data_IF_864849105268
#
_entry.id   IF_864849105268
#
_cell.length_a   1.000
_cell.length_b   1.000
_cell.length_c   1.000
_cell.angle_alpha   90.00
_cell.angle_beta   90.00
_cell.angle_gamma   90.00
#
_symmetry.space_group_name_H-M   'P 1'
#
loop_
_entity.id
_entity.type
_entity.pdbx_description
1 polymer ?
#
# COMPACT_ATOMS: atom_id res chain seq x y z
N UNK A 1 -10.05 19.84 9.26
CA UNK A 1 -9.75 18.52 9.06
C UNK A 1 -9.06 17.17 8.41
N UNK A 2 -8.58 17.92 6.99
CA UNK A 2 -7.40 16.89 6.24
C UNK A 2 -6.27 16.70 7.28
N UNK A 3 -5.54 17.93 7.69
CA UNK A 3 -4.56 17.37 8.64
C UNK A 3 -4.29 16.94 9.58
N UNK A 4 -5.63 16.55 10.67
CA UNK A 4 -5.95 15.54 11.50
C UNK A 4 -5.72 14.07 10.90
N UNK A 5 -6.41 14.03 9.76
CA UNK A 5 -6.56 12.75 8.86
C UNK A 5 -5.14 12.46 8.54
N UNK A 6 -4.63 13.08 7.80
CA UNK A 6 -2.95 13.08 7.45
C UNK A 6 -2.29 12.26 8.66
N UNK A 7 -2.32 13.47 9.91
CA UNK A 7 -1.25 12.60 11.01
C UNK A 7 -1.45 11.78 11.05
N UNK A 8 -3.19 11.13 11.55
CA UNK A 8 -3.64 9.52 11.59
C UNK A 8 -2.82 8.44 10.46
N UNK A 9 -3.01 8.91 9.57
CA UNK A 9 -2.59 8.21 8.01
C UNK A 9 -0.93 7.88 8.33
N UNK A 10 -0.51 9.09 8.58
CA UNK A 10 1.19 9.48 8.64
C UNK A 10 1.72 8.22 9.66
N UNK A 11 0.83 8.25 10.93
CA UNK A 11 1.69 7.36 11.84
C UNK A 11 1.00 5.60 11.96
N UNK A 12 -0.28 5.37 10.84
CA UNK A 12 -0.76 3.89 10.90
C UNK A 12 0.29 3.69 9.61
N UNK A 13 0.58 4.56 8.62
CA UNK A 13 1.62 3.69 7.61
C UNK A 13 3.22 3.43 8.16
N UNK A 14 3.71 4.70 8.79
CA UNK A 14 4.87 4.29 9.72
C UNK A 14 4.60 2.93 10.32
N UNK A 15 3.54 2.33 11.51
CA UNK A 15 3.25 1.20 12.19
C UNK A 15 3.17 0.01 10.93
N UNK A 16 2.45 0.31 9.79
CA UNK A 16 2.19 -0.65 9.02
C UNK A 16 3.73 -1.08 7.98
N UNK A 17 4.32 -0.15 8.18
CA UNK A 17 5.96 -0.60 7.04
C UNK A 17 7.06 -0.73 8.08
N UNK A 18 6.29 -0.52 9.69
CA UNK A 18 6.89 -1.32 10.97
C UNK A 18 6.91 -2.91 11.29
N UNK A 19 5.66 -2.90 10.80
CA UNK A 19 5.57 -4.11 11.23
C UNK A 19 5.65 -5.41 9.96
N UNK A 20 5.99 -4.93 8.79
CA UNK A 20 6.09 -5.61 7.56
C UNK A 20 7.85 -5.85 7.63
N UNK A 21 8.92 -5.05 7.56
CA UNK A 21 9.69 -5.17 7.80
C UNK A 21 10.58 -5.66 9.33
N UNK A 22 9.99 -5.09 10.79
CA UNK A 22 11.08 -5.73 12.22
C UNK A 22 9.85 -6.41 12.75
N UNK A 23 8.66 -5.90 13.06
CA UNK A 23 8.02 -7.09 13.89
C UNK A 23 6.78 -7.68 13.50
N UNK A 24 6.06 -8.54 12.87
CA UNK A 24 7.19 -9.85 13.00
C UNK A 24 7.83 -9.38 12.15
N UNK A 25 8.05 -8.51 11.23
CA UNK A 25 8.96 -8.84 10.09
C UNK A 25 8.48 -9.86 8.59
N UNK A 26 9.41 -9.86 8.04
CA UNK A 26 8.84 -11.04 6.65
C UNK A 26 8.78 -10.51 5.53
N UNK A 27 8.32 -9.71 5.25
CA UNK A 27 7.69 -8.87 4.01
C UNK A 27 8.79 -9.38 3.10
N UNK A 28 9.95 -9.01 3.57
CA UNK A 28 11.39 -9.15 2.10
C UNK A 28 11.48 -10.69 1.69
N UNK A 29 11.35 -12.00 2.92
CA UNK A 29 11.34 -13.28 2.28
C UNK A 29 9.90 -13.52 1.71
N UNK A 30 8.86 -12.90 1.43
CA UNK A 30 7.62 -12.74 1.05
C UNK A 30 7.84 -12.25 -0.41
N UNK A 31 8.13 -11.96 -0.50
CA UNK A 31 8.85 -10.28 -1.44
C UNK A 31 9.60 -11.80 -2.41
N UNK A 32 10.77 -12.22 -2.48
CA UNK A 32 11.60 -13.24 -2.36
C UNK A 32 10.62 -14.45 -3.52
N UNK A 33 10.10 -15.03 -2.39
CA UNK A 33 8.81 -16.08 -2.27
C UNK A 33 8.04 -16.05 -3.86
N UNK A 34 7.60 -14.45 -3.52
CA UNK A 34 6.25 -14.17 -4.36
C UNK A 34 6.94 -13.67 -6.04
N UNK A 35 8.20 -13.17 -6.57
CA UNK A 35 8.51 -12.34 -7.58
C UNK A 35 10.06 -14.04 -8.37
N UNK A 36 9.73 -14.95 -7.20
CA UNK A 36 11.09 -16.21 -7.62
C UNK A 36 12.22 -16.12 -7.70
N UNK A 37 12.81 -14.86 -7.15
CA UNK A 37 14.50 -14.09 -7.41
C UNK A 37 15.00 -13.74 -5.74
N UNK A 38 15.91 -13.94 -5.70
CA UNK A 38 16.93 -13.76 -4.46
C UNK A 38 17.00 -12.60 -4.81
N UNK A 39 16.87 -12.00 -3.89
CA UNK A 39 16.94 -10.19 -3.74
C UNK A 39 18.21 -10.44 -2.21
N UNK A 40 19.62 -9.60 -2.24
CA UNK A 40 19.99 -9.57 -1.26
C UNK A 40 19.85 -8.42 -0.56
N UNK A 41 20.20 -8.36 0.61
CA UNK A 41 19.65 -7.17 1.65
C UNK A 41 20.26 -5.86 1.43
N UNK A 42 21.03 -5.36 0.59
CA UNK A 42 21.61 -3.96 0.36
C UNK A 42 19.98 -3.63 -0.77
N UNK A 43 19.90 -4.29 -1.41
CA UNK A 43 18.48 -4.17 -2.43
C UNK A 43 17.05 -3.94 -1.84
N UNK A 44 16.83 -4.94 -0.84
CA UNK A 44 15.82 -4.47 0.19
C UNK A 44 16.10 -3.38 1.17
N UNK A 45 17.28 -3.24 1.35
CA UNK A 45 16.96 -1.64 2.28
C UNK A 45 17.06 -0.80 1.41
N UNK A 46 17.65 -0.36 0.04
CA UNK A 46 17.32 0.36 -0.82
C UNK A 46 15.90 0.72 -1.34
N UNK A 47 15.34 -0.53 -1.41
CA UNK A 47 13.61 -0.48 -1.53
C UNK A 47 12.54 0.05 -1.03
N UNK A 48 13.10 0.22 0.25
CA UNK A 48 12.46 0.79 1.25
C UNK A 48 12.34 2.28 0.71
N UNK A 49 13.51 2.82 0.40
CA UNK A 49 13.33 4.40 -0.05
C UNK A 49 12.30 5.19 -1.10
N UNK A 50 11.84 4.08 -2.19
CA UNK A 50 10.78 4.72 -2.82
C UNK A 50 9.51 4.52 -2.15
N UNK A 51 9.41 3.83 -1.28
CA UNK A 51 8.02 3.51 -0.49
C UNK A 51 8.32 4.67 0.43
N UNK A 52 9.00 4.84 1.11
CA UNK A 52 9.20 5.92 2.50
C UNK A 52 9.13 7.41 1.50
N UNK A 53 9.15 7.53 0.28
CA UNK A 53 9.28 8.81 -0.57
C UNK A 53 7.80 9.14 -0.71
N UNK A 54 7.04 7.79 -1.10
CA UNK A 54 5.54 7.76 -1.56
C UNK A 54 4.87 7.65 -0.58
N UNK A 55 5.11 7.41 1.07
CA UNK A 55 4.19 7.81 2.06
C UNK A 55 4.97 8.87 2.42
N UNK A 56 5.52 9.57 2.39
CA UNK A 56 5.81 11.59 2.34
C UNK A 56 4.88 12.19 1.92
N UNK A 57 5.66 11.78 0.43
CA UNK A 57 4.46 12.29 -0.36
C UNK A 57 2.73 12.58 -0.01
N UNK A 58 2.56 11.40 0.35
CA UNK A 58 0.92 11.19 -0.10
C UNK A 58 0.30 11.90 1.19
N UNK A 59 1.37 11.92 2.58
CA UNK A 59 0.58 12.21 3.41
C UNK A 59 0.89 14.19 3.78
N UNK A 60 2.59 13.96 3.47
CA UNK A 60 2.34 15.97 3.72
C UNK A 60 1.62 16.73 2.40
N UNK A 61 1.49 15.76 1.21
CA UNK A 61 1.26 17.00 0.12
C UNK A 61 -0.25 17.18 0.60
N UNK A 62 -1.44 16.09 1.33
CA UNK A 62 -2.83 16.58 1.30
C UNK A 62 -2.44 17.92 2.85
N UNK A 63 -1.63 17.33 3.40
CA UNK A 63 -1.13 17.86 4.65
C UNK A 63 -1.20 19.47 4.58
N UNK A 64 -0.51 19.83 3.47
CA UNK A 64 0.19 21.34 3.88
C UNK A 64 -1.19 22.06 2.70
N UNK A 65 -1.53 21.11 1.28
CA UNK A 65 -2.74 22.11 0.70
C UNK A 65 -3.83 21.87 1.03
N UNK A 66 -4.07 20.93 1.77
CA UNK A 66 -5.68 20.69 2.66
C UNK A 66 -6.76 20.33 0.82
N UNK A 67 -6.32 19.66 -0.08
CA UNK A 67 -6.79 19.69 -0.98
C UNK A 67 -7.38 18.34 -0.81
N UNK A 68 -9.03 18.05 -0.57
CA UNK A 68 -9.88 16.92 -0.45
C UNK A 68 -9.20 15.78 -1.40
N UNK A 69 -9.18 16.03 -2.41
CA UNK A 69 -9.26 15.31 -3.83
C UNK A 69 -7.83 14.12 -3.47
N UNK A 70 -6.33 14.93 -3.21
CA UNK A 70 -5.11 14.29 -2.62
C UNK A 70 -5.60 13.77 -1.63
N UNK A 71 -5.70 13.71 -0.99
CA UNK A 71 -5.98 12.88 0.39
C UNK A 71 -6.60 11.65 -0.01
N UNK A 72 -7.66 11.64 -0.54
CA UNK A 72 -8.01 10.06 -1.08
C UNK A 72 -6.66 8.98 -1.52
N UNK A 73 -6.00 9.76 -1.77
CA UNK A 73 -4.43 8.56 -2.39
C UNK A 73 -4.39 7.92 -0.70
N UNK A 74 -3.92 8.16 0.32
CA UNK A 74 -3.83 7.61 1.62
C UNK A 74 -4.96 6.55 1.45
N UNK A 75 -6.00 7.25 1.27
CA UNK A 75 -7.05 6.85 2.11
C UNK A 75 -7.59 5.38 1.28
N UNK A 76 -7.50 5.83 -0.30
CA UNK A 76 -7.66 4.49 -1.28
C UNK A 76 -6.37 3.32 -0.81
N UNK A 77 -5.34 3.88 -0.73
CA UNK A 77 -3.69 3.31 -0.69
C UNK A 77 -4.33 2.07 0.77
N UNK A 78 -4.94 2.64 1.79
CA UNK A 78 -4.92 2.34 3.33
C UNK A 78 -6.12 0.79 3.15
N UNK A 79 -7.43 1.00 2.03
CA UNK A 79 -8.03 -0.02 1.60
C UNK A 79 -7.38 -1.06 0.84
N UNK A 80 -6.65 -0.85 -0.10
CA UNK A 80 -6.03 -1.42 -0.55
C UNK A 80 -5.08 -2.38 0.09
N UNK A 81 -4.53 -1.93 1.38
CA UNK A 81 -3.31 -2.55 1.81
C UNK A 81 -4.09 -3.76 2.73
N UNK A 82 -5.46 -3.38 3.12
CA UNK A 82 -6.42 -4.13 4.16
C UNK A 82 -6.64 -5.55 2.93
N UNK A 83 -7.32 -5.05 1.96
CA UNK A 83 -7.36 -6.26 0.81
C UNK A 83 -6.43 -7.51 -0.05
N UNK A 84 -4.94 -6.62 -0.04
CA UNK A 84 -3.95 -7.44 -0.54
C UNK A 84 -3.77 -8.50 0.37
N UNK A 85 -3.66 -7.54 1.87
CA UNK A 85 -3.11 -8.75 3.15
C UNK A 85 -4.16 -9.63 3.38
N UNK A 86 -5.50 -9.67 3.15
CA UNK A 86 -6.33 -10.48 3.21
C UNK A 86 -6.15 -11.57 2.29
N UNK A 87 -6.28 -11.02 1.28
CA UNK A 87 -5.99 -12.03 -0.37
C UNK A 87 -4.87 -12.54 -0.57
N UNK A 88 -3.86 -11.97 0.02
CA UNK A 88 -2.44 -12.44 -0.09
C UNK A 88 -2.19 -13.79 0.79
N UNK A 89 -2.97 -14.13 2.01
CA UNK A 89 -2.99 -14.90 2.25
C UNK A 89 -2.93 -16.41 1.98
N UNK A 90 -4.65 -16.33 0.89
CA UNK A 90 -4.89 -17.50 -0.15
C UNK A 90 -3.74 -17.84 -1.31
N UNK A 91 -3.36 -16.04 -1.67
CA UNK A 91 -1.92 -16.03 -2.66
C UNK A 91 -1.18 -16.63 -2.39
N UNK A 92 -0.60 -16.36 -1.21
CA UNK A 92 0.59 -16.34 -0.84
C UNK A 92 0.64 -18.26 -0.75
N UNK A 93 -0.11 -18.89 -0.32
CA UNK A 93 -0.48 -20.19 0.37
C UNK A 93 -0.12 -20.60 1.64
N UNK A 94 -0.16 -19.37 2.99
CA UNK A 94 0.54 -19.17 4.35
C UNK A 94 -0.34 -20.45 5.01
N UNK A 95 0.95 -20.73 5.62
CA UNK A 95 0.19 -21.92 6.89
C UNK A 95 -0.63 -21.36 7.65
N UNK A 96 -0.23 -19.86 8.34
CA UNK A 96 -1.11 -19.12 9.35
C UNK A 96 -2.13 -18.48 8.63
N UNK A 97 -3.02 -17.93 8.77
CA UNK A 97 -3.75 -16.72 8.46
C UNK A 97 -3.14 -15.11 8.54
N UNK A 98 -2.42 -15.33 8.68
CA UNK A 98 -1.33 -14.02 8.46
C UNK A 98 -0.28 -13.88 7.37
N UNK A 99 -0.45 -12.67 7.18
CA UNK A 99 0.63 -11.72 6.22
C UNK A 99 1.63 -11.06 7.05
N UNK A 100 2.89 -10.58 6.43
CA UNK A 100 3.28 -9.43 7.30
C UNK A 100 2.61 -8.19 6.75
N UNK A 101 2.39 -7.06 8.06
CA UNK A 101 1.65 -5.93 7.95
C UNK A 101 0.25 -6.08 7.72
N UNK A 102 -0.15 -7.61 8.38
CA UNK A 102 -1.54 -7.60 8.26
C UNK A 102 -2.68 -6.77 9.15
N UNK A 103 -2.04 -7.11 10.42
CA UNK A 103 -2.62 -6.38 11.29
C UNK A 103 -2.96 -4.97 11.43
N UNK A 104 -1.99 -4.06 10.95
CA UNK A 104 -1.74 -2.58 11.03
C UNK A 104 -2.40 -2.26 9.13
N UNK A 105 -2.47 -3.40 8.15
CA UNK A 105 -3.22 -3.13 7.03
C UNK A 105 -5.02 -3.56 7.06
N UNK A 106 -5.21 -3.94 8.12
CA UNK A 106 -6.57 -4.36 8.63
C UNK A 106 -6.93 -2.90 9.11
N UNK A 107 -6.14 -1.90 10.05
CA UNK A 107 -6.78 -0.84 10.94
C UNK A 107 -6.51 0.15 10.14
N UNK A 108 -5.32 -0.16 9.02
CA UNK A 108 -5.73 1.21 7.77
C UNK A 108 -7.04 0.99 7.21
N UNK A 109 -7.35 -0.47 7.04
CA UNK A 109 -8.46 -0.42 5.57
C UNK A 109 -9.80 0.25 6.75
N UNK A 110 -9.98 -0.07 7.85
CA UNK A 110 -11.24 0.53 9.14
C UNK A 110 -11.18 1.64 8.68
N UNK A 111 -9.70 2.58 9.22
CA UNK A 111 -9.92 3.76 9.57
C UNK A 111 -10.12 4.85 8.22
N UNK A 112 -9.14 4.07 6.56
CA UNK A 112 -10.18 4.60 5.55
C UNK A 112 -11.68 4.55 5.46
N UNK A 113 -12.12 3.10 5.55
CA UNK A 113 -13.63 3.30 5.81
C UNK A 113 -14.65 4.38 6.34
N UNK A 114 -13.81 4.74 7.69
CA UNK A 114 -13.91 5.25 8.97
C UNK A 114 -14.19 7.12 8.06
N UNK A 115 -13.05 7.70 7.38
CA UNK A 115 -12.77 8.51 7.17
C UNK A 115 -13.52 8.90 5.68
N UNK A 116 -13.83 7.67 4.77
CA UNK A 116 -14.84 8.16 3.68
C UNK A 116 -16.07 8.44 3.88
N UNK A 117 -16.61 7.92 4.88
CA UNK A 117 -17.95 8.35 5.40
C UNK A 117 -17.55 9.44 5.95
N UNK A 118 -16.97 10.38 6.64
CA UNK A 118 -16.44 11.52 7.23
C UNK A 118 -16.55 12.44 6.01
N UNK A 119 -15.79 12.30 5.38
CA UNK A 119 -15.73 12.71 3.77
C UNK A 119 -16.87 13.29 2.98
N UNK A 120 -18.29 11.67 2.92
CA UNK A 120 -19.32 12.17 2.50
C UNK A 120 -20.16 12.53 3.12
N UNK A 121 -20.60 12.66 4.77
CA UNK A 121 -21.40 13.48 5.71
C UNK A 121 -20.63 14.83 5.60
N UNK A 122 -19.21 15.37 5.21
CA UNK A 122 -18.83 16.70 5.06
C UNK A 122 -18.84 17.01 3.52
N UNK A 123 -19.48 16.39 2.96
CA UNK A 123 -19.65 17.13 1.25
C UNK A 123 -18.06 17.44 0.81
N UNK A 124 -17.29 16.67 0.96
CA UNK A 124 -15.69 17.80 0.75
C UNK A 124 -15.86 17.19 -0.45
N UNK A 125 -16.24 16.34 -1.09
CA UNK A 125 -16.17 15.99 -2.78
C UNK A 125 -17.36 15.49 -3.50
N UNK A 126 -17.63 15.76 -4.63
CA UNK A 126 -18.59 15.02 -5.28
C UNK A 126 -18.46 13.81 -6.05
N UNK A 127 -19.01 13.16 -6.64
CA UNK A 127 -18.74 11.93 -6.79
C UNK A 127 -17.70 11.71 -7.65
N UNK A 128 -17.84 12.39 -8.64
CA UNK A 128 -16.57 12.31 -9.51
C UNK A 128 -15.02 12.96 -9.08
N UNK A 129 -15.34 13.51 -8.10
CA UNK A 129 -13.84 13.52 -7.31
C UNK A 129 -13.56 12.24 -6.45
N UNK A 130 -14.48 11.62 -6.11
CA UNK A 130 -13.99 10.09 -5.51
C UNK A 130 -13.77 8.76 -6.58
N UNK A 131 -13.94 9.01 -7.51
CA UNK A 131 -13.94 8.13 -9.13
C UNK A 131 -12.65 8.38 -9.34
N UNK A 132 -12.21 10.03 -9.47
CA UNK A 132 -10.55 10.48 -9.76
C UNK A 132 -9.66 10.52 -9.18
N UNK A 133 -10.17 9.72 -7.22
CA UNK A 133 -8.75 9.95 -6.36
C UNK A 133 -8.89 7.98 -6.47
N UNK A 134 -9.42 7.09 -7.49
CA UNK A 134 -9.03 5.61 -7.44
C UNK A 134 -7.77 6.10 -8.66
N UNK A 135 -8.03 6.48 -9.79
CA UNK A 135 -6.48 6.13 -10.57
C UNK A 135 -5.45 7.32 -10.13
N UNK A 136 -6.08 7.90 -9.36
CA UNK A 136 -4.69 8.98 -8.69
C UNK A 136 -3.85 8.06 -8.10
N UNK A 137 -4.63 7.15 -6.96
CA UNK A 137 -4.06 6.07 -5.90
C UNK A 137 -2.93 5.54 -7.23
N UNK A 138 -3.77 4.81 -8.44
CA UNK A 138 -3.17 3.83 -8.91
C UNK A 138 -1.50 4.22 -9.62
N UNK A 139 -1.88 5.43 -10.05
CA UNK A 139 -0.38 5.83 -10.36
C UNK A 139 0.63 6.01 -9.43
N UNK A 140 0.50 6.86 -8.49
CA UNK A 140 1.23 7.01 -7.33
C UNK A 140 1.59 5.53 -6.69
N UNK A 141 0.88 4.67 -6.70
CA UNK A 141 1.35 3.42 -6.26
C UNK A 141 1.74 2.19 -7.14
N UNK A 142 1.80 2.65 -8.78
CA UNK A 142 2.34 1.53 -9.97
C UNK A 142 4.09 2.93 -10.02
N UNK A 143 4.06 4.08 -9.93
CA UNK A 143 5.04 4.64 -9.63
C UNK A 143 6.24 3.79 -8.29
N UNK A 144 5.60 4.09 -7.83
CA UNK A 144 6.65 3.56 -6.54
C UNK A 144 6.82 2.17 -7.23
N UNK A 145 5.96 1.14 -7.42
CA UNK A 145 5.99 -0.27 -7.89
C UNK A 145 7.25 -0.26 -8.55
N UNK A 146 7.38 0.44 -9.80
CA UNK A 146 8.03 0.22 -10.73
C UNK A 146 9.46 0.75 -10.44
N UNK A 147 9.87 1.66 -9.51
CA UNK A 147 10.91 2.00 -8.60
C UNK A 147 11.71 0.78 -7.83
N UNK A 148 10.25 0.14 -7.06
CA UNK A 148 11.38 -0.83 -6.14
C UNK A 148 11.66 -2.47 -7.55
N UNK A 149 10.96 -2.45 -8.20
CA UNK A 149 11.54 -3.50 -9.45
C UNK A 149 12.58 -3.36 -10.13
N UNK A 150 12.51 -2.09 -10.16
CA UNK A 150 14.05 -1.67 -10.93
C UNK A 150 15.47 -1.55 -9.97
N UNK A 151 15.13 -1.30 -8.47
CA UNK A 151 16.03 -1.66 -7.17
C UNK A 151 16.12 -3.02 -7.66
N UNK A 152 15.07 -4.27 -7.85
CA UNK A 152 15.54 -5.50 -7.92
C UNK A 152 15.99 -6.06 -8.94
N UNK A 153 16.16 -5.81 -10.23
CA UNK A 153 16.76 -5.38 -11.18
C UNK A 153 15.30 -6.52 -12.36
N UNK A 154 14.28 -6.15 -11.69
CA UNK A 154 12.97 -6.85 -12.65
C UNK A 154 12.32 -6.31 -13.32
N UNK A 155 11.43 -6.79 -14.61
CA UNK A 155 10.78 -6.14 -15.11
C UNK A 155 9.54 -6.57 -14.76
N UNK A 156 8.63 -5.16 -14.78
CA UNK A 156 7.19 -4.94 -14.92
C UNK A 156 5.97 -5.98 -15.65
N UNK A 157 6.70 -6.68 -16.86
CA UNK A 157 6.34 -7.79 -17.36
C UNK A 157 6.48 -9.00 -16.85
N UNK A 158 7.50 -9.40 -16.56
CA UNK A 158 8.01 -10.63 -15.33
C UNK A 158 6.83 -10.66 -14.10
N UNK A 159 6.95 -9.44 -13.32
CA UNK A 159 6.00 -9.30 -12.32
C UNK A 159 4.63 -9.85 -12.82
N UNK A 160 3.83 -9.09 -13.93
CA UNK A 160 2.43 -9.38 -13.78
C UNK A 160 2.37 -10.55 -14.84
N UNK A 161 3.45 -11.50 -15.13
CA UNK A 161 3.33 -12.82 -15.59
C UNK A 161 3.18 -13.42 -14.32
N UNK A 162 4.28 -13.52 -13.06
CA UNK A 162 4.17 -14.39 -12.26
C UNK A 162 2.87 -14.03 -11.14
N UNK A 163 2.35 -12.75 -11.13
CA UNK A 163 0.93 -12.30 -10.49
C UNK A 163 -0.27 -13.15 -11.26
N UNK A 164 -0.17 -12.89 -12.42
CA UNK A 164 -1.54 -13.95 -13.57
C UNK A 164 -1.47 -15.38 -13.05
N UNK A 165 0.06 -15.92 -12.72
CA UNK A 165 0.24 -17.52 -12.74
C UNK A 165 -0.43 -17.56 -11.48
N UNK A 166 -0.24 -16.92 -10.58
CA UNK A 166 -0.08 -17.49 -9.11
C UNK A 166 -1.76 -17.17 -9.10
N UNK A 167 -2.54 -15.87 -9.42
CA UNK A 167 -4.23 -15.87 -9.31
C UNK A 167 -4.74 -17.26 -10.08
N UNK A 168 -3.88 -17.76 -11.29
CA UNK A 168 -4.77 -18.60 -11.92
C UNK A 168 -4.58 -19.93 -11.08
N UNK A 169 -3.71 -20.23 -10.46
CA UNK A 169 -3.65 -21.18 -9.49
C UNK A 169 -4.53 -21.43 -7.68
N UNK A 170 -4.72 -20.34 -7.73
CA UNK A 170 -5.33 -19.91 -6.11
C UNK A 170 -7.04 -20.47 -6.38
N UNK A 171 -7.46 -19.75 -7.90
CA UNK A 171 -8.50 -20.24 -8.21
C UNK A 171 -9.35 -22.05 -8.77
#
# INVERSE_FOLDING_TARGET
LIQKIMLGYMFLFTLHEWEEMRIPGGFADLMVKFFGVKVNSEQIAVAHIPVAVLLLVITFVPFFTQLPILALVPIYLGLFEAFIHIVGIKLHKMDKPYTPGMATGIILGITSVIVLITYSKEQLLSISGYIFGIPLMIICFAAMQRTVLAIYGLDYKFMMANIKKKFKKAL
#
